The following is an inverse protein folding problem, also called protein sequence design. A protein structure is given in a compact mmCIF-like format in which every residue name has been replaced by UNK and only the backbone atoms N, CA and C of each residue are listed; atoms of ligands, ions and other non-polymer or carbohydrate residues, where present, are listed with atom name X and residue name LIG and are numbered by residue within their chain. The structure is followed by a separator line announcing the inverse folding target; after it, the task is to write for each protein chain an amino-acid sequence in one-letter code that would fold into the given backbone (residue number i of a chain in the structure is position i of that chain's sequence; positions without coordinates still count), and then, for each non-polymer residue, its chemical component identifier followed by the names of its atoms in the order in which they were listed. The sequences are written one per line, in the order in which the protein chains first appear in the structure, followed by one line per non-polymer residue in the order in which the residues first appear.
data_IF_707849148137
#
_entry.id   IF_707849148137
#
_cell.length_a   1.000
_cell.length_b   1.000
_cell.length_c   1.000
_cell.angle_alpha   90.00
_cell.angle_beta   90.00
_cell.angle_gamma   90.00
#
_symmetry.space_group_name_H-M   'P 1'
#
loop_
_entity.id
_entity.type
_entity.pdbx_description
1 polymer ?
#
# COMPACT_ATOMS: atom_id res chain seq x y z
N UNK A 1 -9.90 -16.27 -12.85
CA UNK A 1 -9.38 -15.16 -12.23
C UNK A 1 -9.32 -15.08 -10.88
N UNK A 2 -8.12 -14.76 -10.35
CA UNK A 2 -7.85 -15.08 -8.55
C UNK A 2 -7.54 -13.27 -8.33
N UNK A 3 -8.11 -13.14 -7.50
CA UNK A 3 -7.74 -11.76 -6.92
C UNK A 3 -7.66 -12.01 -5.31
N UNK A 4 -7.02 -11.38 -4.74
CA UNK A 4 -6.40 -11.54 -3.37
C UNK A 4 -6.29 -10.03 -2.12
N UNK A 5 -6.68 -10.30 -1.21
CA UNK A 5 -6.27 -8.96 -1.45
C UNK A 5 -5.63 -8.78 0.49
N UNK A 6 -5.05 -7.97 0.87
CA UNK A 6 -4.05 -8.29 2.28
C UNK A 6 -2.98 -7.09 2.78
N UNK A 7 -3.05 -6.58 3.86
CA UNK A 7 -2.37 -5.62 4.21
C UNK A 7 -0.70 -5.59 3.84
N UNK A 8 -0.07 -4.64 3.00
CA UNK A 8 1.52 -4.77 2.44
C UNK A 8 2.17 -4.09 2.91
N UNK A 9 2.20 -3.19 4.11
CA UNK A 9 2.85 -2.42 4.65
C UNK A 9 2.13 -2.05 5.97
N UNK A 10 2.88 -1.90 7.16
CA UNK A 10 2.12 -1.33 8.10
C UNK A 10 3.69 -0.61 9.03
N UNK A 11 3.29 0.81 9.32
CA UNK A 11 4.23 1.79 10.00
C UNK A 11 3.29 1.55 11.56
N UNK A 12 4.11 1.38 12.57
CA UNK A 12 3.86 2.01 14.13
C UNK A 12 4.22 2.59 14.17
N UNK A 13 3.86 3.60 15.19
CA UNK A 13 4.50 4.82 16.01
C UNK A 13 3.91 4.52 17.10
N UNK A 14 4.93 4.90 18.41
CA UNK A 14 4.36 5.04 19.81
C UNK A 14 5.51 5.57 20.87
N UNK A 15 5.22 5.88 21.73
CA UNK A 15 6.29 6.07 22.96
C UNK A 15 6.35 4.47 23.49
N UNK A 16 7.62 4.58 24.34
CA UNK A 16 8.22 3.61 24.83
C UNK A 16 7.78 3.75 26.61
N UNK A 17 6.87 2.58 26.97
CA UNK A 17 6.94 2.57 28.28
C UNK A 17 8.14 3.34 29.37
N UNK A 18 8.38 3.67 29.96
CA UNK A 18 9.28 4.48 30.76
C UNK A 18 9.80 2.81 31.62
N UNK A 19 8.92 1.97 32.48
CA UNK A 19 9.62 0.83 33.47
C UNK A 19 10.11 -0.21 31.82
N UNK A 20 9.56 -0.23 30.76
CA UNK A 20 9.92 -0.93 29.93
C UNK A 20 11.42 -0.25 29.10
N UNK A 21 11.64 0.65 29.10
CA UNK A 21 12.97 1.44 28.17
C UNK A 21 14.05 0.48 28.12
N UNK A 22 14.06 -0.36 29.17
CA UNK A 22 15.47 -0.98 29.22
C UNK A 22 15.65 -1.88 29.01
N UNK A 23 13.92 -2.99 29.11
CA UNK A 23 13.75 -4.05 28.47
C UNK A 23 14.04 -4.28 27.18
N UNK A 24 13.46 -2.83 26.20
CA UNK A 24 13.41 -2.93 25.01
C UNK A 24 14.84 -2.95 24.47
N UNK A 25 15.39 -1.67 25.00
CA UNK A 25 17.21 -1.96 24.84
C UNK A 25 17.79 -2.87 25.07
N UNK A 26 17.71 -3.94 25.97
CA UNK A 26 18.28 -5.32 25.68
C UNK A 26 17.66 -5.99 24.61
N UNK A 27 16.72 -6.30 24.66
CA UNK A 27 16.04 -6.98 23.49
C UNK A 27 16.78 -6.45 22.10
N UNK A 28 16.65 -5.13 21.77
CA UNK A 28 17.56 -4.77 20.44
C UNK A 28 18.47 -5.09 20.37
N UNK A 29 19.21 -5.34 21.49
CA UNK A 29 20.78 -5.66 21.70
C UNK A 29 21.62 -6.71 21.58
N UNK A 30 20.63 -7.62 22.38
CA UNK A 30 20.87 -9.38 22.37
C UNK A 30 20.19 -10.28 21.62
N UNK A 31 19.57 -9.58 20.84
CA UNK A 31 18.42 -11.08 20.18
C UNK A 31 18.78 -11.14 19.18
N UNK A 32 19.19 -12.24 18.57
CA UNK A 32 20.36 -13.17 17.79
C UNK A 32 19.54 -12.57 16.53
N UNK A 33 18.60 -12.27 16.00
CA UNK A 33 17.55 -12.50 14.59
C UNK A 33 17.55 -10.38 14.68
N UNK A 34 18.12 -9.75 15.44
CA UNK A 34 17.95 -8.33 15.18
C UNK A 34 19.60 -8.06 15.11
N UNK A 35 19.74 -7.16 13.86
CA UNK A 35 21.20 -6.58 13.79
C UNK A 35 20.96 -5.09 13.65
N UNK A 36 21.81 -4.62 14.84
CA UNK A 36 21.94 -3.06 15.59
C UNK A 36 22.49 -2.47 14.26
N UNK A 37 22.05 -1.21 13.62
CA UNK A 37 23.09 -0.37 13.41
C UNK A 37 23.10 0.68 13.95
N UNK A 38 22.86 0.66 14.82
CA UNK A 38 22.81 2.06 15.98
C UNK A 38 22.35 2.28 17.38
N UNK A 39 23.42 1.95 18.09
CA UNK A 39 22.27 2.03 20.00
C UNK A 39 23.28 2.81 20.40
N UNK A 40 22.36 4.15 20.98
CA UNK A 40 22.94 5.08 21.95
C UNK A 40 22.37 4.86 23.28
N UNK A 41 22.24 5.73 23.76
CA UNK A 41 21.34 6.33 25.59
C UNK A 41 19.88 6.33 25.04
N UNK A 42 19.57 7.33 24.09
CA UNK A 42 18.11 7.60 23.17
C UNK A 42 17.96 7.38 22.32
N UNK A 43 18.59 6.03 21.39
CA UNK A 43 18.86 6.23 20.15
C UNK A 43 18.87 4.73 19.91
N UNK A 44 18.17 4.37 18.92
CA UNK A 44 18.89 3.06 18.23
C UNK A 44 17.92 2.98 16.72
N UNK A 45 18.77 2.42 15.99
CA UNK A 45 18.23 1.75 14.71
C UNK A 45 18.24 0.36 14.07
N UNK A 46 17.77 -0.20 14.49
CA UNK A 46 17.70 -1.75 14.14
C UNK A 46 17.01 -2.39 12.85
N UNK A 47 17.23 -4.07 12.34
CA UNK A 47 16.53 -4.59 11.23
C UNK A 47 16.92 -5.59 11.77
N UNK A 48 15.44 -6.53 11.19
CA UNK A 48 15.28 -8.01 11.44
C UNK A 48 15.07 -8.41 9.89
N UNK A 49 15.83 -9.45 9.59
CA UNK A 49 15.94 -9.70 8.27
C UNK A 49 16.57 -11.42 8.02
N UNK A 50 16.63 -11.52 6.76
CA UNK A 50 17.03 -12.78 5.96
C UNK A 50 17.71 -12.85 4.74
N UNK A 51 19.31 -13.03 5.63
CA UNK A 51 20.04 -12.54 4.01
C UNK A 51 20.44 -10.98 4.22
N UNK A 52 20.10 -10.64 2.48
CA UNK A 52 19.85 -9.36 2.28
C UNK A 52 19.03 -8.75 2.79
N UNK A 53 17.29 -9.31 2.62
CA UNK A 53 16.12 -8.82 3.23
C UNK A 53 16.21 -8.26 4.53
N UNK A 54 15.61 -7.16 4.34
CA UNK A 54 14.29 -6.87 5.81
C UNK A 54 13.80 -7.10 6.14
N UNK A 55 13.05 -7.37 7.20
CA UNK A 55 11.82 -7.84 7.30
C UNK A 55 11.25 -6.61 8.41
N UNK A 56 11.67 -6.24 9.58
CA UNK A 56 11.54 -4.82 10.36
C UNK A 56 12.18 -4.21 9.95
N UNK A 57 12.02 -3.03 10.43
CA UNK A 57 12.55 -1.59 10.34
C UNK A 57 11.84 -1.17 11.73
N UNK A 58 13.35 -1.43 12.80
CA UNK A 58 13.36 -0.80 14.08
C UNK A 58 13.50 0.63 14.83
N UNK A 59 13.00 1.99 14.82
CA UNK A 59 13.92 3.47 14.89
C UNK A 59 13.42 3.75 16.03
N UNK A 60 14.25 4.16 17.21
CA UNK A 60 13.70 4.90 18.26
C UNK A 60 14.91 6.28 18.13
N UNK A 61 14.38 7.51 18.11
CA UNK A 61 14.99 8.74 18.39
C UNK A 61 14.31 9.68 19.09
N UNK A 62 14.94 9.28 20.95
CA UNK A 62 14.03 10.62 21.48
C UNK A 62 14.01 11.80 20.74
N UNK A 63 15.35 12.62 21.02
CA UNK A 63 15.60 13.91 20.42
C UNK A 63 14.99 14.13 19.19
N UNK A 64 14.91 13.55 18.46
CA UNK A 64 13.98 13.75 16.93
C UNK A 64 12.24 14.12 17.70
N UNK A 65 12.21 13.17 18.56
CA UNK A 65 10.15 12.78 18.55
C UNK A 65 9.86 13.64 19.65
N UNK A 66 10.88 14.93 20.54
CA UNK A 66 10.86 15.72 20.98
C UNK A 66 10.64 17.04 20.08
N UNK A 67 11.23 17.23 19.68
CA UNK A 67 11.70 18.66 18.43
C UNK A 67 10.67 18.32 17.58
N UNK A 68 10.19 17.17 16.98
CA UNK A 68 8.85 17.09 16.33
C UNK A 68 7.58 17.04 16.80
N UNK A 69 7.15 17.03 18.29
CA UNK A 69 6.29 16.17 18.89
C UNK A 69 5.51 15.51 18.58
N UNK A 70 6.08 14.20 17.92
CA UNK A 70 5.88 13.11 17.94
C UNK A 70 6.53 11.98 18.56
N UNK A 71 5.50 10.48 18.07
CA UNK A 71 6.00 9.49 18.85
C UNK A 71 7.35 8.73 18.62
N UNK A 72 8.42 9.02 19.47
CA UNK A 72 9.57 8.59 19.24
C UNK A 72 10.07 7.39 18.65
N UNK A 73 9.20 6.22 18.94
CA UNK A 73 9.61 4.79 18.28
C UNK A 73 8.71 5.02 17.14
N UNK A 74 9.19 4.14 16.06
CA UNK A 74 8.61 3.28 14.82
C UNK A 74 9.00 1.74 14.57
N UNK A 75 7.99 1.01 13.96
CA UNK A 75 8.82 -0.18 13.71
C UNK A 75 7.71 -0.18 12.09
N UNK A 76 8.35 -0.31 10.90
CA UNK A 76 7.74 -1.03 9.82
C UNK A 76 7.95 -2.17 9.49
N UNK A 77 7.12 -2.75 8.76
CA UNK A 77 7.14 -4.24 8.43
C UNK A 77 5.54 -4.25 7.25
N UNK A 78 5.91 -5.77 6.45
CA UNK A 78 5.22 -6.40 5.74
C UNK A 78 4.48 -7.55 6.57
N UNK A 79 3.32 -7.72 6.83
CA UNK A 79 2.40 -8.29 7.63
C UNK A 79 2.77 -10.22 6.87
N UNK A 80 2.82 -9.97 5.25
CA UNK A 80 2.90 -10.96 4.34
C UNK A 80 4.14 -11.42 4.70
N UNK A 81 5.12 -10.76 4.98
CA UNK A 81 6.60 -11.38 4.92
C UNK A 81 7.48 -11.31 6.30
N UNK A 82 5.94 -11.80 7.33
CA UNK A 82 6.67 -11.81 8.85
C UNK A 82 7.39 -13.19 8.84
N UNK A 83 8.20 -13.67 9.32
CA UNK A 83 9.29 -15.08 9.68
C UNK A 83 8.21 -14.84 11.10
N UNK A 84 8.33 -16.31 11.99
CA UNK A 84 7.66 -16.59 13.02
C UNK A 84 8.44 -15.93 14.06
N UNK A 85 10.03 -15.74 14.10
CA UNK A 85 10.61 -14.76 14.90
C UNK A 85 10.47 -13.56 15.07
N UNK A 86 10.01 -12.82 13.71
CA UNK A 86 9.90 -11.76 13.29
C UNK A 86 8.58 -11.42 14.12
N UNK A 87 7.44 -12.16 14.07
CA UNK A 87 6.40 -11.71 14.70
C UNK A 87 6.26 -12.62 16.25
N UNK A 88 7.43 -13.27 17.08
CA UNK A 88 7.80 -12.95 18.13
C UNK A 88 8.00 -12.04 18.93
N UNK A 89 9.26 -10.88 18.49
CA UNK A 89 9.31 -9.61 18.11
C UNK A 89 8.91 -8.97 18.44
N UNK A 90 8.13 -8.66 17.38
CA UNK A 90 6.69 -7.74 17.69
C UNK A 90 6.05 -7.90 18.69
N UNK A 91 5.43 -9.32 18.82
CA UNK A 91 4.40 -9.67 20.11
C UNK A 91 5.09 -9.43 21.74
N UNK A 92 6.32 -9.40 21.63
CA UNK A 92 7.43 -8.79 22.81
C UNK A 92 7.18 -7.25 22.80
N UNK A 93 7.53 -6.65 21.55
CA UNK A 93 7.65 -5.06 22.00
C UNK A 93 6.21 -4.42 21.92
N UNK A 94 4.82 -4.93 21.30
CA UNK A 94 3.72 -4.21 21.48
C UNK A 94 3.25 -3.63 22.87
N UNK A 95 3.77 -5.03 23.87
CA UNK A 95 3.71 -4.54 25.13
C UNK A 95 4.51 -3.83 26.31
N UNK A 96 5.25 -3.38 25.34
CA UNK A 96 6.28 -2.28 26.03
C UNK A 96 5.94 -0.87 24.97
N UNK A 97 4.83 -0.84 24.76
CA UNK A 97 4.90 0.15 23.78
C UNK A 97 3.22 1.07 24.87
N UNK A 98 3.42 2.44 24.30
CA UNK A 98 2.28 3.05 24.97
C UNK A 98 1.99 4.03 24.15
N UNK A 99 0.11 4.52 23.87
CA UNK A 99 -0.05 5.54 22.24
C UNK A 99 0.17 4.96 21.29
N UNK A 100 -0.14 3.83 21.14
CA UNK A 100 0.58 2.98 19.60
C UNK A 100 -0.30 3.68 18.30
N UNK A 101 -0.05 3.73 17.48
CA UNK A 101 -0.72 4.67 16.06
C UNK A 101 -0.07 3.85 15.41
N UNK A 102 -0.81 3.69 14.06
CA UNK A 102 -1.23 2.92 12.77
C UNK A 102 -0.72 4.17 11.92
N UNK A 103 0.78 4.68 11.78
CA UNK A 103 0.82 5.97 11.04
C UNK A 103 1.14 6.00 9.33
N UNK A 104 1.22 4.61 8.94
CA UNK A 104 0.54 3.80 7.27
C UNK A 104 0.38 2.71 7.54
N UNK A 105 -0.94 2.61 6.89
CA UNK A 105 -1.06 1.07 6.33
C UNK A 105 -0.98 1.38 4.23
N UNK A 106 -0.55 0.00 4.21
CA UNK A 106 -1.13 -0.17 2.69
C UNK A 106 -2.03 -1.29 2.52
N UNK A 107 -3.29 -1.21 1.54
CA UNK A 107 -3.87 -2.07 1.08
C UNK A 107 -3.54 -2.82 -0.16
N UNK A 108 -3.30 -3.64 -0.69
CA UNK A 108 -3.01 -4.45 -1.77
C UNK A 108 -3.88 -5.34 -1.95
N UNK A 109 -4.62 -5.38 -3.60
CA UNK A 109 -5.29 -6.11 -4.01
C UNK A 109 -4.13 -7.00 -5.59
N UNK A 110 -4.05 -7.65 -5.16
CA UNK A 110 -2.73 -8.74 -6.14
C UNK A 110 -4.21 -9.32 -7.34
N UNK A 111 -4.36 -8.83 -8.30
CA UNK A 111 -5.08 -9.21 -9.64
C UNK A 111 -4.04 -10.29 -10.38
N UNK A 112 -4.03 -11.95 -10.59
CA UNK A 112 -3.78 -12.76 -11.07
C UNK A 112 -4.16 -13.01 -12.54
N UNK A 113 -3.64 -13.76 -13.83
CA UNK A 113 -4.18 -13.71 -15.00
C UNK A 113 -4.43 -12.35 -15.40
N UNK A 114 -4.45 -11.43 -14.92
CA UNK A 114 -5.05 -10.06 -15.56
C UNK A 114 -3.86 -9.40 -15.69
N UNK A 115 -4.03 -8.40 -17.22
CA UNK A 115 -3.25 -7.87 -17.45
C UNK A 115 -4.31 -6.32 -17.19
N UNK A 116 -3.50 -5.75 -16.79
CA UNK A 116 -3.89 -4.16 -16.09
C UNK A 116 -3.09 -3.23 -17.22
N UNK A 117 -2.35 -3.84 -18.04
CA UNK A 117 -1.47 -2.77 -19.19
C UNK A 117 -2.10 -0.97 -19.39
N UNK A 118 -3.13 -1.74 -20.00
CA UNK A 118 -4.26 -0.65 -20.50
C UNK A 118 -5.88 -0.85 -19.67
N UNK A 119 -5.62 -0.50 -18.28
CA UNK A 119 -6.87 -0.22 -17.09
C UNK A 119 -6.72 1.10 -17.27
N UNK A 120 -7.95 2.06 -17.19
CA UNK A 120 -8.42 2.84 -16.56
C UNK A 120 -8.17 2.76 -15.26
N UNK A 121 -7.35 3.25 -14.51
CA UNK A 121 -7.51 4.00 -12.94
C UNK A 121 -6.93 5.45 -12.83
N UNK A 122 -8.18 6.04 -12.35
CA UNK A 122 -8.35 7.59 -12.78
C UNK A 122 -8.98 8.11 -10.82
N UNK A 123 -8.85 8.90 -10.44
CA UNK A 123 -9.42 9.45 -9.18
C UNK A 123 -10.99 10.12 -9.38
N UNK A 124 -12.13 10.04 -8.64
CA UNK A 124 -13.04 10.33 -8.42
C UNK A 124 -12.86 11.68 -8.50
N UNK A 125 -13.86 12.24 -8.25
CA UNK A 125 -13.81 13.76 -7.67
C UNK A 125 -12.79 14.70 -7.95
N UNK A 126 -12.14 15.25 -7.27
CA UNK A 126 -10.80 16.34 -7.74
C UNK A 126 -9.57 15.45 -8.93
N UNK A 127 -9.07 16.20 -9.37
CA UNK A 127 -7.81 15.82 -10.03
C UNK A 127 -6.85 15.88 -9.43
N UNK A 128 -5.97 14.91 -9.33
CA UNK A 128 -4.85 14.10 -8.72
C UNK A 128 -3.29 14.30 -9.42
N UNK A 129 -2.21 14.30 -8.89
CA UNK A 129 -1.36 14.71 -9.50
C UNK A 129 -0.64 12.61 -9.84
N UNK A 130 -0.69 12.61 -11.11
CA UNK A 130 -0.57 11.37 -12.36
C UNK A 130 1.36 11.19 -12.42
N UNK A 131 1.48 9.94 -12.26
CA UNK A 131 2.84 9.57 -12.82
C UNK A 131 2.53 8.36 -13.58
N UNK A 132 3.48 8.22 -14.61
CA UNK A 132 3.29 6.73 -15.38
C UNK A 132 4.93 6.53 -15.61
N UNK A 133 5.14 5.36 -15.68
CA UNK A 133 6.47 4.98 -16.23
C UNK A 133 5.90 3.63 -17.62
N UNK A 134 6.34 4.02 -18.56
CA UNK A 134 6.15 2.88 -19.40
C UNK A 134 7.51 2.53 -19.72
N UNK A 135 6.85 1.37 -20.79
CA UNK A 135 8.23 0.28 -21.15
C UNK A 135 8.53 1.05 -22.75
N UNK A 136 9.58 0.40 -23.10
CA UNK A 136 9.99 1.49 -24.56
C UNK A 136 9.30 1.36 -25.58
N UNK A 137 8.24 0.01 -25.43
CA UNK A 137 7.42 0.21 -26.35
C UNK A 137 5.86 0.87 -26.05
N UNK A 138 5.90 1.81 -25.09
CA UNK A 138 5.13 2.36 -24.42
C UNK A 138 3.99 2.04 -23.44
N UNK A 139 3.94 0.27 -23.18
CA UNK A 139 3.04 -1.03 -22.26
C UNK A 139 3.45 0.21 -20.98
N UNK A 140 1.88 0.18 -20.18
CA UNK A 140 2.36 0.63 -19.14
C UNK A 140 2.86 -0.13 -18.15
N UNK A 141 4.27 0.76 -17.21
CA UNK A 141 4.29 -0.65 -16.14
C UNK A 141 4.48 -0.20 -14.89
N UNK A 142 4.00 1.12 -14.51
CA UNK A 142 3.78 1.67 -13.04
C UNK A 142 2.71 2.64 -13.47
N UNK A 143 1.66 2.84 -12.47
CA UNK A 143 0.89 4.50 -12.60
C UNK A 143 1.25 4.93 -10.49
N UNK A 144 1.06 6.22 -10.86
CA UNK A 144 0.94 6.43 -9.06
C UNK A 144 -0.11 7.17 -9.41
N UNK A 145 -1.49 7.64 -8.84
CA UNK A 145 -2.35 8.61 -8.35
C UNK A 145 -1.48 9.10 -6.80
N UNK A 146 -1.47 10.26 -7.06
CA UNK A 146 -0.58 11.23 -5.66
C UNK A 146 1.10 10.90 -5.58
N UNK A 147 1.19 11.89 -4.53
CA UNK A 147 2.61 11.90 -4.56
C UNK A 147 2.99 11.05 -3.08
N UNK A 148 4.35 10.45 -3.02
CA UNK A 148 4.58 9.63 -2.19
C UNK A 148 4.65 9.88 -0.88
N UNK A 149 4.57 11.56 -0.64
CA UNK A 149 4.50 11.56 0.85
C UNK A 149 3.49 12.26 1.54
N UNK A 150 2.25 11.88 0.62
CA UNK A 150 0.99 12.66 0.64
C UNK A 150 -0.04 11.84 1.22
N UNK A 151 -0.92 12.13 2.22
CA UNK A 151 -2.02 11.13 3.16
C UNK A 151 -2.34 9.94 2.02
N UNK A 152 -2.62 9.86 0.84
CA UNK A 152 -3.44 9.00 0.36
C UNK A 152 -2.65 8.98 -1.41
N UNK A 153 -2.17 8.07 -1.29
CA UNK A 153 -1.27 7.61 -2.74
C UNK A 153 -1.87 6.20 -3.12
N UNK A 154 -2.38 6.28 -4.49
CA UNK A 154 -2.81 4.69 -5.29
C UNK A 154 -1.84 4.40 -6.14
N UNK A 155 -1.85 3.12 -6.23
CA UNK A 155 -0.02 2.70 -7.47
C UNK A 155 -0.67 1.54 -7.93
N UNK A 156 -0.67 1.59 -9.15
CA UNK A 156 -1.09 0.17 -9.77
C UNK A 156 0.03 -0.02 -11.25
N UNK A 157 0.70 -1.32 -10.50
CA UNK A 157 1.92 -2.08 -11.36
C UNK A 157 1.71 -3.48 -11.76
N UNK A 158 3.01 -3.83 -12.29
CA UNK A 158 2.95 -5.40 -12.53
C UNK A 158 3.73 -5.68 -12.00
N UNK A 159 3.41 -6.09 -11.28
CA UNK A 159 3.86 -6.78 -9.74
C UNK A 159 4.96 -8.18 -10.03
N UNK A 160 4.67 -9.01 -11.32
CA UNK A 160 5.09 -10.06 -11.59
C UNK A 160 6.72 -9.45 -12.22
N UNK A 161 6.67 -8.36 -12.98
CA UNK A 161 7.90 -7.62 -13.15
C UNK A 161 8.74 -7.25 -12.04
N UNK A 162 8.01 -6.48 -11.20
CA UNK A 162 8.36 -5.77 -10.19
C UNK A 162 9.44 -7.39 -9.32
N UNK A 163 8.91 -8.31 -8.92
CA UNK A 163 9.08 -9.64 -8.22
C UNK A 163 10.43 -10.37 -8.91
N UNK A 164 10.37 -10.36 -10.29
CA UNK A 164 11.64 -10.94 -11.19
C UNK A 164 12.91 -9.73 -10.81
N UNK A 165 12.72 -8.85 -10.94
CA UNK A 165 13.75 -7.31 -10.36
C UNK A 165 14.34 -7.34 -8.67
N UNK A 166 13.19 -7.43 -7.70
CA UNK A 166 13.62 -7.46 -6.58
C UNK A 166 13.12 -8.52 -5.74
N UNK A 167 12.74 -9.30 -6.24
CA UNK A 167 12.20 -10.30 -5.32
C UNK A 167 13.32 -11.71 -4.79
N UNK A 168 12.90 -12.18 -3.55
CA UNK A 168 13.57 -13.53 -3.98
C UNK A 168 13.36 -14.59 -4.93
N UNK A 169 14.33 -15.34 -4.79
CA UNK A 169 14.15 -16.63 -5.50
C UNK A 169 12.61 -17.63 -5.52
N UNK A 170 12.76 -17.17 -4.40
CA UNK A 170 11.10 -17.66 -4.16
C UNK A 170 10.11 -16.84 -4.70
N UNK A 171 10.42 -15.53 -4.28
CA UNK A 171 9.16 -14.69 -5.00
C UNK A 171 9.01 -14.92 -6.72
N UNK A 172 10.23 -14.69 -7.51
CA UNK A 172 10.46 -15.57 -8.59
C UNK A 172 9.86 -16.46 -9.05
N UNK A 173 10.16 -17.74 -8.27
CA UNK A 173 9.58 -18.53 -8.48
C UNK A 173 8.17 -19.03 -8.37
N UNK A 174 7.06 -18.28 -7.29
CA UNK A 174 5.90 -18.28 -7.43
C UNK A 174 5.24 -16.93 -8.33
N UNK A 175 6.18 -16.24 -9.06
CA UNK A 175 5.40 -14.86 -9.52
C UNK A 175 5.79 -15.94 -11.25
N UNK A 176 6.80 -16.42 -11.59
CA UNK A 176 6.65 -17.23 -12.66
C UNK A 176 5.42 -18.64 -13.22
N UNK A 177 4.92 -18.54 -11.81
CA UNK A 177 3.42 -19.20 -12.31
C UNK A 177 1.96 -18.84 -12.94
N UNK A 178 2.16 -17.57 -13.10
CA UNK A 178 1.65 -16.31 -13.36
C UNK A 178 1.92 -15.84 -14.84
N UNK A 179 0.76 -15.67 -16.34
CA UNK A 179 1.17 -14.99 -17.27
C UNK A 179 0.91 -13.73 -17.17
N UNK A 180 0.35 -12.89 -15.82
CA UNK A 180 0.31 -11.68 -15.65
C UNK A 180 -0.22 -11.54 -14.28
N UNK A 181 0.79 -10.60 -13.71
CA UNK A 181 0.58 -10.37 -12.01
C UNK A 181 0.74 -8.75 -11.85
N UNK A 182 -0.51 -8.53 -11.96
CA UNK A 182 -0.73 -6.96 -11.03
C UNK A 182 -1.09 -6.42 -9.81
N UNK A 183 -0.78 -5.45 -9.12
CA UNK A 183 -0.88 -5.56 -7.89
C UNK A 183 -1.35 -3.79 -8.15
N UNK A 184 -2.65 -3.72 -7.29
CA UNK A 184 -3.43 -2.31 -7.47
C UNK A 184 -3.43 -2.40 -5.46
N UNK A 185 -2.65 -1.02 -5.47
CA UNK A 185 -2.47 -0.38 -3.97
C UNK A 185 -2.46 0.59 -3.26
N UNK A 186 -3.10 0.99 -2.57
CA UNK A 186 -3.60 1.92 -1.63
C UNK A 186 -2.38 2.44 -0.40
N UNK A 187 -2.12 3.24 -0.50
CA UNK A 187 -1.14 3.71 0.65
C UNK A 187 -1.49 4.74 1.51
N UNK A 188 -1.86 4.59 2.84
CA UNK A 188 -2.39 5.24 3.43
C UNK A 188 -1.72 5.93 4.50
N UNK A 189 -1.50 6.86 5.07
CA UNK A 189 -0.68 7.77 6.35
C UNK A 189 -1.95 8.19 6.61
N UNK A 190 -0.84 8.61 8.29
CA UNK A 190 -1.80 9.45 9.17
C UNK A 190 -3.54 9.09 9.25
N UNK A 191 -3.85 10.34 9.52
CA UNK A 191 -5.61 10.04 10.12
C UNK A 191 -6.36 9.08 8.60
N UNK A 192 -5.35 9.71 7.58
CA UNK A 192 -6.35 8.47 6.26
C UNK A 192 -6.37 7.22 6.78
N UNK A 193 -5.49 6.54 7.28
CA UNK A 193 -5.17 5.32 7.77
C UNK A 193 -6.68 4.69 7.95
N UNK A 194 -7.92 5.54 8.70
CA UNK A 194 -9.28 5.12 9.46
C UNK A 194 -9.94 4.94 8.13
N UNK A 195 -9.80 5.65 7.02
CA UNK A 195 -9.73 5.26 6.05
C UNK A 195 -9.79 4.10 4.77
N UNK A 196 -9.14 3.59 5.71
CA UNK A 196 -8.38 2.70 4.53
C UNK A 196 -9.35 1.34 3.89
N UNK A 197 -10.75 0.84 3.96
CA UNK A 197 -11.62 -0.14 4.39
C UNK A 197 -12.44 0.74 2.72
N UNK A 198 -12.36 1.91 2.83
CA UNK A 198 -13.12 3.23 1.87
C UNK A 198 -12.59 3.62 1.24
N UNK A 199 -11.58 3.69 0.66
CA UNK A 199 -10.45 4.16 -0.10
C UNK A 199 -10.61 3.81 -1.65
N UNK A 200 -11.14 2.39 -1.59
CA UNK A 200 -11.04 1.81 -2.99
C UNK A 200 -12.42 2.39 -3.35
N UNK A 201 -13.14 3.19 -2.92
CA UNK A 201 -14.43 3.68 -3.49
C UNK A 201 -13.92 5.52 -4.12
N UNK A 202 -13.04 5.65 -4.18
CA UNK A 202 -12.33 6.96 -4.53
C UNK A 202 -12.48 6.64 -6.19
N UNK A 203 -12.03 5.68 -6.40
CA UNK A 203 -11.32 5.43 -7.74
C UNK A 203 -12.48 4.85 -8.74
N UNK A 204 -11.97 5.05 -9.86
CA UNK A 204 -12.36 4.32 -11.04
C UNK A 204 -10.87 2.99 -11.54
N UNK A 205 -11.53 1.92 -12.01
CA UNK A 205 -10.96 0.74 -12.28
C UNK A 205 -11.36 -0.11 -13.57
N UNK A 206 -11.40 0.14 -14.50
CA UNK A 206 -11.92 -1.05 -15.28
C UNK A 206 -10.87 -1.14 -16.45
N UNK A 207 -11.13 -1.91 -17.51
CA UNK A 207 -10.22 -2.19 -18.79
C UNK A 207 -10.81 -0.50 -19.71
N UNK A 208 -9.63 -0.12 -20.31
CA UNK A 208 -9.94 0.50 -21.79
C UNK A 208 -10.52 0.20 -22.91
N UNK A 209 -11.46 -0.11 -23.03
CA UNK A 209 -12.73 -0.54 -24.28
C UNK A 209 -13.53 -0.11 -24.19
N UNK A 210 -13.36 1.14 -25.29
CA UNK A 210 -14.48 2.67 -25.38
C UNK A 210 -14.98 2.15 -26.86
N UNK A 211 -14.80 1.10 -27.49
CA UNK A 211 -14.94 1.02 -28.92
C UNK A 211 -16.49 1.54 -29.13
N UNK A 212 -17.75 0.92 -28.54
CA UNK A 212 -18.90 1.41 -28.49
C UNK A 212 -19.56 2.88 -28.51
N UNK A 213 -18.64 3.55 -28.35
CA UNK A 213 -18.60 4.81 -27.93
C UNK A 213 -18.41 5.99 -29.35
N UNK A 214 -19.16 6.43 -29.72
CA UNK A 214 -18.76 7.87 -31.00
C UNK A 214 -17.62 7.91 -30.92
N UNK A 215 -16.56 7.99 -31.77
CA UNK A 215 -15.25 8.21 -32.59
C UNK A 215 -14.82 9.69 -31.64
N UNK A 216 -15.36 10.59 -31.39
CA UNK A 216 -15.48 11.73 -30.91
C UNK A 216 -15.17 11.69 -29.36
N UNK A 217 -16.05 11.22 -28.67
CA UNK A 217 -16.04 10.44 -27.00
C UNK A 217 -15.01 9.32 -26.64
N UNK A 218 -14.41 8.41 -27.73
CA UNK A 218 -12.97 7.85 -27.71
C UNK A 218 -12.27 8.64 -27.51
N UNK A 219 -11.75 10.03 -28.39
CA UNK A 219 -10.93 11.32 -28.24
C UNK A 219 -10.95 11.45 -26.99
N UNK A 220 -11.45 12.12 -26.56
CA UNK A 220 -12.03 12.69 -25.18
C UNK A 220 -11.62 12.18 -24.04
N UNK A 221 -11.72 10.68 -23.83
CA UNK A 221 -11.40 9.52 -23.41
C UNK A 221 -9.90 9.40 -23.45
N UNK A 222 -9.70 9.18 -24.53
CA UNK A 222 -7.85 9.22 -24.69
C UNK A 222 -7.45 10.42 -23.91
N UNK A 223 -7.93 11.49 -24.66
CA UNK A 223 -7.14 13.09 -23.57
C UNK A 223 -7.20 13.02 -22.38
N UNK A 224 -8.38 12.18 -22.14
CA UNK A 224 -8.56 12.55 -20.08
C UNK A 224 -7.64 11.33 -19.40
N UNK A 225 -7.70 10.40 -19.54
CA UNK A 225 -6.75 9.05 -19.66
C UNK A 225 -5.20 8.79 -19.98
N UNK A 226 -4.73 9.32 -20.73
CA UNK A 226 -3.08 9.61 -21.13
C UNK A 226 -2.89 11.41 -21.97
N UNK A 227 -3.11 12.30 -21.94
CA UNK A 227 -2.83 13.47 -21.64
C UNK A 227 -3.58 14.38 -20.62
N UNK A 228 -2.77 14.08 -19.86
CA UNK A 228 -3.59 15.80 -18.75
C UNK A 228 -3.47 16.92 -19.25
N UNK A 229 -2.43 17.31 -20.39
CA UNK A 229 -2.06 18.70 -20.70
C UNK A 229 -3.49 19.14 -21.97
N UNK A 230 -3.57 18.49 -22.50
CA UNK A 230 -4.55 18.27 -23.27
C UNK A 230 -6.15 18.68 -23.01
N UNK A 231 -6.72 17.51 -21.69
CA UNK A 231 -7.59 17.91 -21.05
C UNK A 231 -7.64 18.53 -20.22
N UNK A 232 -6.69 19.68 -19.78
CA UNK A 232 -6.38 20.69 -19.08
C UNK A 232 -7.33 21.88 -19.49
N UNK A 233 -7.21 21.68 -21.37
CA UNK A 233 -7.19 22.65 -21.94
C UNK A 233 -9.08 23.23 -22.44
N UNK A 234 -9.57 21.73 -22.30
CA UNK A 234 -11.24 21.91 -22.54
C UNK A 234 -12.23 22.42 -21.01
N UNK A 235 -13.22 23.47 -21.49
CA UNK A 235 -14.25 23.66 -20.68
C UNK A 235 -14.50 23.16 -19.88
N UNK A 236 -14.80 23.30 -18.54
CA UNK A 236 -15.28 22.46 -17.18
C UNK A 236 -16.43 21.37 -17.60
N UNK A 237 -17.49 22.28 -18.42
CA UNK A 237 -18.72 21.10 -18.04
C UNK A 237 -18.53 20.19 -19.54
N UNK A 238 -17.34 20.21 -20.48
CA UNK A 238 -16.66 19.14 -21.06
C UNK A 238 -16.25 18.23 -20.36
N UNK A 239 -15.58 18.66 -19.10
CA UNK A 239 -14.91 18.07 -19.07
C UNK A 239 -15.66 16.98 -17.72
N UNK A 240 -16.98 17.60 -17.50
CA UNK A 240 -17.39 17.10 -16.63
C UNK A 240 -18.16 16.17 -17.15
N UNK A 241 -18.61 16.19 -18.57
CA UNK A 241 -19.62 15.09 -19.34
C UNK A 241 -18.75 14.11 -19.20
N UNK A 242 -17.48 14.12 -20.08
CA UNK A 242 -17.02 12.71 -20.15
C UNK A 242 -16.53 12.16 -19.04
N UNK A 243 -16.30 12.99 -18.15
CA UNK A 243 -15.75 12.16 -16.77
C UNK A 243 -16.91 11.31 -16.41
N UNK A 244 -18.07 11.87 -16.17
CA UNK A 244 -19.02 11.45 -16.09
C UNK A 244 -19.48 9.81 -17.22
N UNK A 245 -19.37 10.17 -18.24
CA UNK A 245 -19.38 8.61 -19.01
C UNK A 245 -18.20 7.85 -18.76
N UNK A 246 -16.97 8.12 -18.29
CA UNK A 246 -15.69 7.17 -17.72
C UNK A 246 -16.46 6.51 -16.53
N UNK A 247 -16.75 7.31 -15.58
CA UNK A 247 -17.03 6.83 -14.61
C UNK A 247 -18.17 5.32 -14.89
N UNK A 248 -19.13 6.03 -15.54
CA UNK A 248 -20.76 5.65 -15.76
C UNK A 248 -20.68 4.03 -16.68
N UNK A 249 -19.77 4.55 -18.05
CA UNK A 249 -20.02 3.48 -19.16
C UNK A 249 -19.31 2.24 -19.09
N UNK A 250 -19.83 1.17 -19.06
CA UNK A 250 -19.58 -0.43 -19.26
C UNK A 250 -18.31 -0.87 -19.90
N UNK A 251 -16.90 -1.23 -19.88
CA UNK A 251 -16.29 -1.66 -20.50
C UNK A 251 -15.83 -3.51 -20.75
N UNK A 252 -16.46 -3.81 -19.63
CA UNK A 252 -16.48 -5.38 -19.80
C UNK A 252 -17.50 -6.10 -18.72
N UNK A 253 -17.52 -6.85 -19.42
CA UNK A 253 -19.46 -7.87 -18.68
C UNK A 253 -18.80 -8.38 -16.60
N UNK A 254 -16.88 -8.37 -16.61
CA UNK A 254 -16.39 -8.38 -15.36
C UNK A 254 -16.55 -6.70 -14.92
N UNK A 255 -17.03 -6.77 -13.65
CA UNK A 255 -17.12 -5.71 -12.84
C UNK A 255 -15.53 -5.93 -11.81
N UNK A 256 -14.33 -5.59 -12.52
CA UNK A 256 -13.32 -6.02 -11.79
C UNK A 256 -13.48 -4.88 -10.07
N UNK A 257 -13.07 -3.80 -10.48
CA UNK A 257 -14.00 -3.23 -9.58
C UNK A 257 -14.81 -3.42 -8.18
N UNK A 258 -15.99 -3.99 -8.66
CA UNK A 258 -17.10 -4.70 -7.96
C UNK A 258 -16.96 -5.76 -7.35
N UNK A 259 -15.60 -6.39 -8.01
CA UNK A 259 -15.34 -7.88 -7.26
C UNK A 259 -14.31 -7.65 -6.29
N UNK A 260 -13.27 -6.66 -6.65
CA UNK A 260 -12.68 -6.08 -5.24
C UNK A 260 -12.93 -5.67 -3.95
N UNK A 261 -14.33 -5.10 -4.40
CA UNK A 261 -15.31 -4.37 -3.20
C UNK A 261 -15.68 -4.88 -2.36
N UNK A 262 -16.54 -6.64 -2.79
CA UNK A 262 -17.28 -8.19 -2.54
C UNK A 262 -15.87 -8.79 -1.58
N UNK A 263 -14.49 -8.41 -2.35
CA UNK A 263 -13.45 -9.22 -1.58
C UNK A 263 -13.18 -8.73 -0.62
N UNK A 264 -13.08 -7.51 -0.25
CA UNK A 264 -12.57 -6.25 0.51
C UNK A 264 -13.33 -6.69 1.73
N UNK A 265 -15.34 -6.58 1.23
CA UNK A 265 -16.24 -6.56 2.42
C UNK A 265 -16.18 -8.11 2.87
N UNK A 266 -15.59 -9.13 2.53
CA UNK A 266 -15.24 -10.24 3.24
C UNK A 266 -13.80 -10.54 3.89
N UNK A 267 -13.04 -10.12 3.70
CA UNK A 267 -11.83 -9.89 4.12
C UNK A 267 -11.82 -8.91 5.17
N UNK A 268 -12.74 -7.83 5.56
CA UNK A 268 -12.58 -6.42 6.47
C UNK A 268 -12.66 -7.22 7.53
N UNK A 269 -13.42 -8.09 8.26
CA UNK A 269 -12.90 -8.65 9.64
C UNK A 269 -11.55 -8.82 9.88
N UNK A 270 -10.75 -9.86 9.21
CA UNK A 270 -9.86 -10.49 9.61
C UNK A 270 -8.50 -9.30 9.26
N UNK A 271 -9.15 -8.22 8.57
CA UNK A 271 -7.87 -7.19 8.20
C UNK A 271 -8.08 -5.83 9.45
N UNK A 272 -9.39 -6.05 9.52
CA UNK A 272 -9.74 -5.44 10.81
C UNK A 272 -9.16 -5.81 12.17
N UNK A 273 -8.93 -7.17 12.21
CA UNK A 273 -8.30 -7.71 13.54
C UNK A 273 -6.97 -7.52 13.45
N UNK A 274 -6.26 -7.89 12.28
CA UNK A 274 -4.85 -7.49 12.20
C UNK A 274 -4.10 -5.79 12.72
N UNK A 275 -4.98 -4.69 12.14
CA UNK A 275 -4.81 -3.56 12.38
C UNK A 275 -5.23 -3.45 13.83
N UNK A 276 -6.09 -3.91 14.76
CA UNK A 276 -6.75 -3.89 15.68
C UNK A 276 -5.88 -4.60 16.66
N UNK A 277 -4.48 -5.24 16.52
CA UNK A 277 -3.86 -6.67 16.70
C UNK A 277 -2.13 -5.26 17.06
N UNK A 278 -1.78 -4.70 15.85
CA UNK A 278 -1.06 -3.89 15.64
C UNK A 278 -0.94 -2.62 16.31
N UNK A 279 -2.06 -2.06 16.31
CA UNK A 279 -2.75 -1.28 16.89
C UNK A 279 -2.54 -1.24 18.52
N UNK A 280 -2.58 -2.23 19.47
CA UNK A 280 -2.10 -2.41 20.34
C UNK A 280 -3.67 -2.41 21.44
N UNK A 281 -4.89 -2.61 20.22
CA UNK A 281 -6.27 -2.64 20.65
C UNK A 281 -6.47 -4.10 20.97
N UNK A 282 -6.03 -5.13 20.55
CA UNK A 282 -6.51 -6.34 21.15
C UNK A 282 -4.81 -7.07 21.61
N UNK A 283 -5.47 -8.02 22.27
CA UNK A 283 -4.06 -8.92 22.67
C UNK A 283 -3.69 -9.85 21.53
N UNK A 284 -2.60 -10.69 21.49
CA UNK A 284 -2.57 -11.99 20.71
C UNK A 284 -3.43 -13.03 21.16
N UNK A 285 -3.53 -13.42 21.86
CA UNK A 285 -4.80 -14.51 22.71
C UNK A 285 -5.97 -14.06 21.96
N UNK A 286 -6.18 -12.78 21.43
CA UNK A 286 -7.94 -12.61 20.82
C UNK A 286 -7.33 -11.97 19.22
N UNK A 287 -6.40 -12.33 18.34
CA UNK A 287 -5.56 -11.92 17.25
C UNK A 287 -5.77 -13.32 16.84
#
# INVERSE_FOLDING_TARGET
MDIKVSLDNITMTAYIKSKKYLAMKQLIETHLAITVQTAMTDMFRATTGDGAHVVLHLNYDKQKGQDRKARPFRLEFNPNKLRLVDSEIIDTIIPFLEDISISRADLAFDLFEVDCSEFVLEKKGRPTATKEFRSSTGTLETKYLGAPRSEKQVRLYNKKREQFQNGTDRDKDFASQFKHWWRLEFQLRSRSVEEIFEVINTIIFKPFKFEGLPVETQIYLVALTRDKNIWKLLHRNTRTKYKKILETYQTSDIDYLGLMKDLLKHERPKLEKQLAYYGGRIDKNSF
#
